data_IF_334213191710
#
_entry.id   IF_334213191710
#
_cell.length_a   1.000
_cell.length_b   1.000
_cell.length_c   1.000
_cell.angle_alpha   90.00
_cell.angle_beta   90.00
_cell.angle_gamma   90.00
#
_symmetry.space_group_name_H-M   'P 1'
#
loop_
_entity.id
_entity.type
_entity.pdbx_description
1 polymer ?
#
# COMPACT_ATOMS: atom_id res chain seq x y z
N UNK A 1 0.38 -10.87 -49.86
CA UNK A 1 -0.16 -9.88 -50.27
C UNK A 1 -1.26 -8.54 -49.40
N UNK A 2 -0.63 -7.86 -49.07
CA UNK A 2 -1.79 -7.01 -48.20
C UNK A 2 -3.26 -6.79 -48.88
N UNK A 3 -3.62 -6.56 -47.77
CA UNK A 3 -4.75 -5.33 -47.65
C UNK A 3 -4.63 -4.71 -46.33
N UNK A 4 -4.40 -3.61 -46.62
CA UNK A 4 -4.79 -2.23 -44.77
C UNK A 4 -5.61 -1.44 -45.37
N UNK A 5 -7.21 -1.88 -44.22
CA UNK A 5 -7.97 -0.42 -44.43
C UNK A 5 -8.64 -0.47 -42.61
N UNK A 6 -7.89 0.30 -41.51
CA UNK A 6 -8.07 1.92 -41.62
C UNK A 6 -9.25 1.58 -41.47
N UNK A 7 -10.07 1.77 -39.88
CA UNK A 7 -11.01 2.98 -39.90
C UNK A 7 -11.56 2.58 -38.41
N UNK A 8 -10.95 2.89 -37.34
CA UNK A 8 -11.45 3.04 -35.56
C UNK A 8 -10.69 3.62 -34.51
N UNK A 9 -10.04 4.87 -35.09
CA UNK A 9 -9.35 5.92 -34.85
C UNK A 9 -10.70 6.96 -34.30
N UNK A 10 -11.63 6.15 -33.48
CA UNK A 10 -12.82 7.48 -32.86
C UNK A 10 -11.84 7.53 -31.42
N UNK A 11 -11.32 8.05 -30.88
CA UNK A 11 -10.93 8.80 -29.48
C UNK A 11 -12.32 7.39 -28.44
N UNK A 12 -11.96 6.39 -27.97
CA UNK A 12 -13.06 6.40 -27.24
C UNK A 12 -13.82 6.97 -25.76
N UNK A 13 -15.09 7.23 -26.11
CA UNK A 13 -15.75 7.83 -25.43
C UNK A 13 -14.75 7.67 -23.75
N UNK A 14 -14.47 8.36 -22.90
CA UNK A 14 -13.85 8.46 -21.87
C UNK A 14 -15.47 7.90 -21.06
N UNK A 15 -15.70 6.67 -20.85
CA UNK A 15 -17.01 6.67 -20.08
C UNK A 15 -16.35 6.64 -18.93
N UNK A 16 -16.87 7.60 -18.12
CA UNK A 16 -16.82 8.22 -16.75
C UNK A 16 -17.11 6.71 -15.83
N UNK A 17 -15.51 6.48 -15.39
CA UNK A 17 -15.29 5.05 -14.96
C UNK A 17 -16.30 4.68 -13.49
N UNK A 18 -17.14 4.11 -13.77
CA UNK A 18 -18.17 3.20 -12.88
C UNK A 18 -17.07 2.33 -12.85
N UNK A 19 -16.42 2.20 -11.60
CA UNK A 19 -15.62 1.35 -10.85
C UNK A 19 -16.12 0.06 -10.89
N UNK A 20 -16.09 -1.42 -10.92
CA UNK A 20 -16.95 -2.20 -10.92
C UNK A 20 -17.17 -2.89 -9.53
N UNK A 21 -18.53 -3.18 -8.55
CA UNK A 21 -18.82 -2.57 -7.42
C UNK A 21 -17.28 -3.74 -6.63
N UNK A 22 -17.23 -4.85 -6.87
CA UNK A 22 -15.97 -5.60 -6.48
C UNK A 22 -14.82 -4.58 -5.89
N UNK A 23 -14.08 -3.79 -6.88
CA UNK A 23 -12.91 -2.88 -6.79
C UNK A 23 -12.96 -1.98 -5.89
N UNK A 24 -14.68 -1.08 -5.55
CA UNK A 24 -15.37 -0.22 -4.58
C UNK A 24 -15.19 -1.26 -3.80
N UNK A 25 -15.34 -2.52 -3.20
CA UNK A 25 -15.40 -3.55 -1.61
C UNK A 25 -14.13 -3.33 -1.60
N UNK A 26 -12.85 -3.56 -2.27
CA UNK A 26 -11.58 -3.91 -2.29
C UNK A 26 -10.62 -2.01 -2.10
N UNK A 27 -11.04 -1.50 -2.51
CA UNK A 27 -10.47 -0.18 -2.12
C UNK A 27 -11.32 0.19 -0.50
N UNK A 28 -12.56 0.19 -0.14
CA UNK A 28 -13.30 0.53 1.40
C UNK A 28 -12.07 -0.05 2.49
N UNK A 29 -12.38 -1.58 1.72
CA UNK A 29 -11.57 -2.74 2.75
C UNK A 29 -10.18 -2.11 2.84
N UNK A 30 -9.59 -1.81 1.84
CA UNK A 30 -8.12 -1.49 2.16
C UNK A 30 -7.54 -0.15 3.38
N UNK A 31 -8.76 0.81 3.21
CA UNK A 31 -9.03 2.38 3.72
C UNK A 31 -9.37 1.34 4.61
N UNK A 32 -10.25 0.78 4.99
CA UNK A 32 -10.21 -0.11 6.75
C UNK A 32 -9.27 -0.44 7.57
N UNK A 33 -8.31 -1.42 6.94
CA UNK A 33 -7.21 -1.83 7.03
C UNK A 33 -6.10 -0.93 8.03
N UNK A 34 -5.73 0.03 6.86
CA UNK A 34 -4.88 1.85 7.17
C UNK A 34 -5.21 2.26 8.53
N UNK A 35 -6.19 2.33 8.04
CA UNK A 35 -6.98 3.19 9.33
C UNK A 35 -7.05 2.56 11.05
N UNK A 36 -6.90 1.20 10.75
CA UNK A 36 -7.03 0.39 12.13
C UNK A 36 -5.85 -0.09 12.32
N UNK A 37 -4.70 0.04 11.37
CA UNK A 37 -3.40 -0.09 11.96
C UNK A 37 -2.90 1.16 12.54
N UNK A 38 -3.18 2.28 11.53
CA UNK A 38 -2.78 3.93 12.20
C UNK A 38 -3.17 3.56 13.79
N UNK A 39 -4.66 3.20 14.44
CA UNK A 39 -4.75 3.88 15.59
C UNK A 39 -3.90 3.20 16.17
N UNK A 40 -4.20 1.42 15.74
CA UNK A 40 -3.06 1.11 17.09
C UNK A 40 -1.42 1.23 17.21
N UNK A 41 -1.26 2.03 15.84
CA UNK A 41 0.39 2.31 16.02
C UNK A 41 0.01 3.80 16.82
N UNK A 42 -0.89 4.24 17.03
CA UNK A 42 -1.03 5.51 17.64
C UNK A 42 -1.15 5.07 19.58
N UNK A 43 -1.36 4.17 19.50
CA UNK A 43 -1.84 3.54 21.27
C UNK A 43 -0.48 3.01 21.74
N UNK A 44 0.34 2.52 20.54
CA UNK A 44 1.38 1.24 20.88
C UNK A 44 2.82 2.61 21.87
N UNK A 45 2.98 2.12 22.71
CA UNK A 45 4.20 2.73 23.45
C UNK A 45 5.48 1.49 23.51
N UNK A 46 5.30 0.27 22.94
CA UNK A 46 6.72 -0.35 22.84
C UNK A 46 7.30 -0.40 21.91
N UNK A 47 8.47 -0.01 21.85
CA UNK A 47 8.92 0.08 20.47
C UNK A 47 9.34 -1.46 19.27
N UNK A 48 9.04 -2.05 20.16
CA UNK A 48 9.68 -3.50 19.25
C UNK A 48 8.10 -3.99 18.94
N UNK A 49 7.42 -4.11 19.42
CA UNK A 49 6.31 -3.92 19.60
C UNK A 49 5.75 -3.27 18.12
N UNK A 50 5.56 -1.83 18.32
CA UNK A 50 5.43 -0.90 16.99
C UNK A 50 5.44 -1.30 15.71
N UNK A 51 7.14 -1.68 16.24
CA UNK A 51 8.25 -1.96 14.69
C UNK A 51 7.55 -3.49 14.28
N UNK A 52 7.39 -4.38 14.87
CA UNK A 52 6.68 -5.27 14.29
C UNK A 52 5.14 -5.34 13.61
N UNK A 53 4.39 -4.76 14.38
CA UNK A 53 2.73 -4.26 13.70
C UNK A 53 3.49 -3.18 12.74
N UNK A 54 3.77 -2.53 12.70
CA UNK A 54 4.44 -1.35 11.43
C UNK A 54 4.64 -2.83 10.69
N UNK A 55 5.99 -3.27 10.20
CA UNK A 55 6.44 -4.38 9.15
C UNK A 55 5.45 -5.17 8.94
N UNK A 56 4.66 -5.92 9.56
CA UNK A 56 3.29 -6.65 9.59
C UNK A 56 2.27 -6.09 8.89
N UNK A 57 1.47 -4.42 9.17
CA UNK A 57 0.66 -4.09 8.23
C UNK A 57 1.02 -3.77 7.08
N UNK A 58 2.56 -3.47 6.59
CA UNK A 58 3.18 -3.03 5.64
C UNK A 58 3.50 -4.25 4.96
N UNK A 59 3.61 -5.14 4.88
CA UNK A 59 3.96 -6.85 4.30
C UNK A 59 2.69 -7.69 4.08
N UNK A 60 1.31 -7.19 5.06
CA UNK A 60 0.71 -8.10 5.12
C UNK A 60 -0.15 -7.72 3.28
N UNK A 61 -0.36 -8.70 3.17
CA UNK A 61 -1.31 -8.45 1.19
C UNK A 61 -2.28 -7.97 1.58
N UNK A 62 -3.55 -8.05 2.52
CA UNK A 62 -4.39 -7.68 2.45
C UNK A 62 -4.50 -5.50 2.89
N UNK A 63 -3.34 -5.19 3.15
CA UNK A 63 -3.23 -4.06 3.73
C UNK A 63 -2.28 -3.22 2.95
N UNK A 64 -0.77 -3.49 2.82
CA UNK A 64 -0.48 -2.25 1.91
C UNK A 64 0.38 -3.41 0.36
N UNK A 65 0.49 -4.75 1.00
CA UNK A 65 1.22 -5.93 0.34
C UNK A 65 2.32 -5.86 -0.46
N UNK A 66 3.22 -4.86 0.48
CA UNK A 66 4.56 -4.61 -0.11
C UNK A 66 5.53 -6.16 0.26
N UNK A 67 6.07 -6.88 -0.88
CA UNK A 67 6.92 -7.91 -0.25
C UNK A 67 7.89 -8.03 0.74
N UNK A 68 8.56 -6.97 0.71
CA UNK A 68 9.43 -6.58 2.06
C UNK A 68 9.57 -5.29 2.24
N UNK A 69 9.55 -4.88 3.86
CA UNK A 69 9.87 -4.12 4.70
C UNK A 69 11.11 -3.96 5.45
N UNK A 70 12.06 -2.96 5.42
CA UNK A 70 13.04 -2.09 6.06
C UNK A 70 13.09 -1.31 7.24
N UNK A 71 12.98 -1.11 8.53
CA UNK A 71 12.65 -0.16 9.15
C UNK A 71 14.42 -0.11 9.86
N UNK A 72 14.89 1.29 9.71
CA UNK A 72 16.41 2.06 9.67
C UNK A 72 15.75 3.25 10.81
N UNK A 73 16.28 3.25 12.09
CA UNK A 73 16.16 4.27 12.97
C UNK A 73 17.28 5.00 13.30
N UNK A 74 17.19 6.42 13.53
CA UNK A 74 18.27 6.89 13.67
C UNK A 74 19.00 6.61 15.03
N UNK A 75 20.72 6.73 14.85
CA UNK A 75 21.42 6.36 16.64
C UNK A 75 21.12 7.49 17.44
N UNK A 76 21.22 7.22 18.54
CA UNK A 76 20.74 8.82 19.56
C UNK A 76 22.17 9.59 19.24
N UNK A 77 23.64 9.60 18.50
CA UNK A 77 24.22 10.37 18.04
C UNK A 77 23.76 10.97 16.34
N UNK A 78 22.84 10.89 16.29
CA UNK A 78 22.43 11.62 14.92
C UNK A 78 22.97 11.38 13.56
N UNK A 79 24.03 10.06 13.70
CA UNK A 79 24.60 10.06 12.85
C UNK A 79 24.88 8.70 11.63
N UNK A 80 23.93 7.92 11.98
CA UNK A 80 24.11 6.34 11.84
C UNK A 80 22.53 5.84 11.73
N UNK A 81 22.00 5.22 10.39
CA UNK A 81 20.91 4.67 10.66
C UNK A 81 21.08 2.96 10.65
N UNK A 82 20.10 2.62 11.78
CA UNK A 82 20.45 1.65 11.96
C UNK A 82 19.02 0.59 12.12
N UNK A 83 19.21 -0.60 11.31
CA UNK A 83 18.26 -1.56 11.21
C UNK A 83 17.69 -2.10 12.53
N UNK A 84 16.48 -2.34 12.42
CA UNK A 84 15.99 -2.86 13.64
C UNK A 84 15.62 -3.84 12.85
N UNK A 85 15.53 -5.08 14.15
CA UNK A 85 14.66 -6.43 13.63
C UNK A 85 13.88 -6.81 14.56
N UNK A 86 12.73 -6.44 13.96
CA UNK A 86 11.22 -7.12 14.49
C UNK A 86 10.33 -7.79 13.86
#
# INVERSE_FOLDING_TARGET
MKKLRTDDDAPLPLQTANLPQSIQAHVINRLIVIHQLSLTLQTELDEERLLHIMLSGITAGEALGFNRALVFLLDSGGKSLVGKMA
#
